data_IF_931961386618
#
_entry.id   IF_931961386618
#
_cell.length_a   1.000
_cell.length_b   1.000
_cell.length_c   1.000
_cell.angle_alpha   90.00
_cell.angle_beta   90.00
_cell.angle_gamma   90.00
#
_symmetry.space_group_name_H-M   'P 1'
#
loop_
_entity.id
_entity.type
_entity.pdbx_description
1 polymer ?
#
# COMPACT_ATOMS: atom_id res chain seq x y z
N UNK A 1 1.86 0.69 -6.59
CA UNK A 1 1.15 0.97 -6.22
C UNK A 1 -0.03 0.52 -5.58
N UNK A 2 -0.91 0.18 -6.92
CA UNK A 2 -1.99 0.07 -7.23
C UNK A 2 -1.82 -1.94 -6.84
N UNK A 3 -1.19 -2.61 -7.15
CA UNK A 3 -1.15 -4.00 -7.04
C UNK A 3 -0.60 -4.26 -5.64
N UNK A 4 0.24 -3.48 -4.91
CA UNK A 4 0.52 -3.30 -3.58
C UNK A 4 -1.09 -3.32 -2.58
N UNK A 5 -1.81 -2.19 -3.10
CA UNK A 5 -2.99 -2.05 -2.20
C UNK A 5 -3.91 -2.93 -2.48
N UNK A 6 -4.04 -4.04 -3.50
CA UNK A 6 -4.86 -4.40 -3.24
C UNK A 6 -4.52 -6.16 -2.83
N UNK A 7 -2.85 -6.54 -2.80
CA UNK A 7 -2.47 -7.63 -2.05
C UNK A 7 -2.65 -7.66 -0.56
N UNK A 8 -2.46 -6.24 -0.14
CA UNK A 8 -2.89 -5.54 1.46
C UNK A 8 -4.13 -6.04 1.77
N UNK A 9 -5.03 -5.72 0.71
CA UNK A 9 -6.56 -5.67 0.83
C UNK A 9 -7.30 -7.56 0.39
N UNK A 10 -6.27 -7.94 0.29
CA UNK A 10 -6.67 -9.52 -0.08
C UNK A 10 -6.56 -10.01 1.58
N UNK A 11 -5.42 -9.83 1.77
CA UNK A 11 -5.09 -10.14 3.02
C UNK A 11 -5.13 -9.84 4.10
N UNK A 12 -5.60 -8.57 4.53
CA UNK A 12 -5.98 -7.91 5.53
C UNK A 12 -7.61 -7.68 5.46
N UNK A 13 -8.20 -7.38 4.66
CA UNK A 13 -9.69 -6.56 4.80
C UNK A 13 -10.49 -7.21 3.57
N UNK A 14 -10.24 -9.18 3.55
CA UNK A 14 -10.77 -9.73 2.47
C UNK A 14 -12.38 -9.13 2.27
N UNK A 15 -13.24 -9.00 3.25
CA UNK A 15 -14.83 -8.87 3.98
C UNK A 15 -14.89 -7.64 2.36
N UNK A 16 -13.65 -6.73 2.67
CA UNK A 16 -13.82 -5.38 1.95
C UNK A 16 -13.17 -5.20 0.63
N UNK A 17 -12.51 -6.60 -0.23
CA UNK A 17 -11.79 -6.34 -0.91
C UNK A 17 -12.64 -6.00 -2.67
N UNK A 18 -13.51 -6.55 -2.15
CA UNK A 18 -14.26 -5.94 -3.67
C UNK A 18 -14.83 -4.29 -3.59
N UNK A 19 -14.95 -3.71 -3.02
CA UNK A 19 -15.20 -2.25 -2.27
C UNK A 19 -13.64 -1.63 -2.55
N UNK A 20 -12.64 -2.23 -2.22
CA UNK A 20 -11.15 -1.77 -2.17
C UNK A 20 -10.97 -1.45 -3.92
N UNK A 21 -11.10 -2.89 -4.35
CA UNK A 21 -10.93 -3.35 -5.80
C UNK A 21 -12.11 -2.28 -6.40
N UNK A 22 -13.20 -1.81 -6.33
CA UNK A 22 -14.11 -1.29 -6.83
C UNK A 22 -13.07 0.44 -6.57
N UNK A 23 -13.14 0.65 -6.00
CA UNK A 23 -12.45 2.28 -5.18
C UNK A 23 -11.30 2.41 -6.27
N UNK A 24 -10.48 1.88 -6.80
CA UNK A 24 -9.74 1.89 -7.12
C UNK A 24 -9.82 1.53 -9.04
N UNK A 25 -11.17 1.31 -9.10
CA UNK A 25 -11.25 1.65 -10.77
C UNK A 25 -11.97 2.69 -10.90
N UNK A 26 -12.27 3.69 -10.11
CA UNK A 26 -12.19 4.91 -10.29
C UNK A 26 -11.19 6.62 -9.98
N UNK A 27 -11.43 7.40 -10.44
CA UNK A 27 -10.74 8.55 -9.72
C UNK A 27 -10.64 8.77 -8.60
N UNK A 28 -9.61 8.91 -7.62
CA UNK A 28 -10.13 9.33 -6.15
C UNK A 28 -10.07 8.29 -5.22
N UNK A 29 -9.39 7.11 -5.88
CA UNK A 29 -9.61 5.63 -4.74
C UNK A 29 -8.85 5.90 -3.89
N UNK A 30 -7.65 6.60 -3.34
CA UNK A 30 -6.44 6.60 -1.92
C UNK A 30 -7.38 7.38 -1.34
N UNK A 31 -8.40 8.63 -0.91
CA UNK A 31 -8.62 9.32 -0.40
C UNK A 31 -10.12 8.32 0.53
N UNK A 32 -11.03 7.81 -0.62
CA UNK A 32 -12.04 6.49 -0.08
C UNK A 32 -11.04 4.95 0.68
N UNK A 33 -10.22 4.91 -0.14
CA UNK A 33 -9.25 3.92 0.79
C UNK A 33 -8.71 4.29 1.83
N UNK A 34 -8.07 5.12 2.57
CA UNK A 34 -7.68 5.79 3.91
C UNK A 34 -9.06 5.82 4.51
N UNK A 35 -10.08 6.52 4.13
CA UNK A 35 -11.81 6.49 4.82
C UNK A 35 -11.94 5.12 5.34
N UNK A 36 -11.56 4.07 4.78
CA UNK A 36 -12.20 2.21 4.95
C UNK A 36 -10.86 2.40 5.51
N UNK A 37 -10.11 3.13 5.99
CA UNK A 37 -9.00 1.59 6.65
C UNK A 37 -9.05 2.49 8.28
N UNK A 38 -9.48 4.13 8.08
CA UNK A 38 -9.69 4.38 9.18
C UNK A 38 -10.94 3.66 9.92
N UNK A 39 -12.07 3.73 9.35
CA UNK A 39 -13.02 3.05 9.78
C UNK A 39 -12.79 1.84 10.17
N UNK A 40 -12.04 0.68 9.81
CA UNK A 40 -11.52 -0.35 10.43
C UNK A 40 -10.63 -0.90 10.73
N UNK A 41 -10.00 0.40 11.83
CA UNK A 41 -8.74 0.58 12.52
C UNK A 41 -7.88 -0.07 12.13
N UNK A 42 -7.44 -0.14 10.25
CA UNK A 42 -6.25 -0.92 9.75
C UNK A 42 -5.29 -0.14 9.21
N UNK A 43 -5.50 1.50 9.82
CA UNK A 43 -4.43 2.37 9.20
C UNK A 43 -3.22 2.22 9.57
N UNK A 44 -2.61 1.92 10.94
CA UNK A 44 -1.50 1.31 11.55
C UNK A 44 -0.89 0.24 10.89
N UNK A 45 -1.60 -0.83 10.65
CA UNK A 45 -1.18 -2.36 9.92
C UNK A 45 -0.84 -1.53 8.05
N UNK A 46 -1.89 -0.88 7.73
CA UNK A 46 -1.12 -0.15 6.42
C UNK A 46 0.09 0.53 6.69
N UNK A 47 0.16 1.21 7.24
CA UNK A 47 1.51 1.64 6.99
C UNK A 47 2.60 0.98 7.76
N UNK A 48 2.58 -0.07 8.36
CA UNK A 48 3.18 -1.16 8.87
C UNK A 48 3.59 -2.11 7.40
N UNK A 49 2.43 -2.39 6.95
CA UNK A 49 2.41 -3.29 5.72
C UNK A 49 3.73 -2.30 4.74
N UNK A 50 3.37 -0.92 4.13
CA UNK A 50 3.88 0.04 3.06
C UNK A 50 5.49 0.03 4.18
N UNK A 51 5.88 0.20 4.67
CA UNK A 51 6.98 0.61 5.60
C UNK A 51 7.98 -0.93 5.49
N UNK A 52 7.21 -2.08 5.69
CA UNK A 52 7.95 -3.61 5.24
C UNK A 52 8.08 -3.60 3.49
N UNK A 53 7.34 -3.00 2.77
CA UNK A 53 7.22 -3.04 1.45
C UNK A 53 8.46 -2.02 1.27
N UNK A 54 8.86 -1.15 1.65
CA UNK A 54 9.49 0.09 1.22
C UNK A 54 10.92 -0.61 1.95
N UNK A 55 11.20 -1.02 2.89
CA UNK A 55 12.18 -1.52 3.46
C UNK A 55 12.41 -3.18 2.73
N UNK A 56 11.67 -3.81 2.41
CA UNK A 56 12.37 -4.82 0.98
C UNK A 56 12.96 -3.98 0.20
N UNK A 57 12.08 -3.30 -0.66
CA UNK A 57 12.15 -2.65 -2.24
C UNK A 57 13.95 -2.06 -1.66
N UNK A 58 14.04 -1.45 -0.44
CA UNK A 58 15.47 -0.37 -0.02
C UNK A 58 16.20 -1.21 -0.02
N UNK A 59 16.15 -2.71 0.10
CA UNK A 59 16.82 -4.01 0.30
C UNK A 59 17.23 -4.28 -0.61
N UNK A 60 16.39 -4.34 -1.96
CA UNK A 60 16.76 -5.06 -3.05
C UNK A 60 17.30 -3.81 -3.77
N UNK A 61 17.24 -2.28 -3.74
CA UNK A 61 17.60 -1.49 -4.37
C UNK A 61 18.89 -1.26 -3.94
N UNK A 62 19.81 -1.80 -2.71
CA UNK A 62 21.01 -2.01 -2.67
C UNK A 62 21.68 -2.93 -3.15
N UNK A 63 21.47 -4.06 -3.61
CA UNK A 63 21.44 -4.88 -4.49
C UNK A 63 21.38 -4.17 -6.08
N UNK A 64 21.37 -3.02 -6.74
CA UNK A 64 20.96 -2.48 -7.79
C UNK A 64 21.50 -0.97 -8.50
N UNK A 65 21.23 -0.16 -7.38
CA UNK A 65 22.21 0.81 -7.53
C UNK A 65 22.80 1.49 -6.73
N UNK A 66 24.16 2.02 -7.11
CA UNK A 66 24.68 3.17 -6.21
C UNK A 66 23.85 4.61 -6.40
N UNK A 67 22.96 5.16 -5.41
CA UNK A 67 22.48 6.22 -6.02
C UNK A 67 23.25 7.23 -5.70
N UNK A 68 23.88 7.81 -6.37
CA UNK A 68 24.30 9.13 -6.49
C UNK A 68 23.69 9.80 -5.65
N UNK A 69 23.67 10.64 -4.77
CA UNK A 69 23.15 11.62 -3.94
C UNK A 69 23.77 12.65 -5.13
N UNK A 70 23.01 13.38 -5.84
CA UNK A 70 23.13 14.34 -6.23
C UNK A 70 22.79 15.75 -5.43
N UNK A 71 23.70 16.45 -4.77
CA UNK A 71 23.95 17.25 -3.41
C UNK A 71 23.03 18.93 -4.51
#
# INVERSE_FOLDING_TARGET
MLRFTLDFARECLPDDFDDVRYFFSKRGAYPKFKALLARRGAIDRWHAYENKAIEQALRERCALHEIEIVG
#
